data_IF_761646475588
#
_entry.id   IF_761646475588
#
_cell.length_a   1.000
_cell.length_b   1.000
_cell.length_c   1.000
_cell.angle_alpha   90.00
_cell.angle_beta   90.00
_cell.angle_gamma   90.00
#
_symmetry.space_group_name_H-M   'P 1'
#
loop_
_entity.id
_entity.type
_entity.pdbx_description
1 polymer ?
#
# COMPACT_ATOMS: atom_id res chain seq x y z
N UNK A 1 72.52 -15.97 -13.29
CA UNK A 1 71.12 -16.25 -12.38
C UNK A 1 70.50 -14.95 -11.61
N UNK A 2 69.25 -15.26 -11.42
CA UNK A 2 67.95 -15.65 -11.81
C UNK A 2 66.74 -14.78 -12.10
N UNK A 3 66.03 -15.42 -12.95
CA UNK A 3 64.56 -14.50 -13.57
C UNK A 3 64.16 -15.72 -13.16
N UNK A 4 64.00 -15.07 -11.27
CA UNK A 4 62.67 -15.83 -10.76
C UNK A 4 60.89 -14.93 -11.86
N UNK A 5 60.73 -15.57 -12.15
CA UNK A 5 59.08 -16.07 -12.17
C UNK A 5 58.45 -14.77 -11.80
N UNK A 6 57.37 -14.39 -12.26
CA UNK A 6 56.71 -13.02 -12.13
C UNK A 6 55.36 -14.06 -12.42
N UNK A 7 55.07 -15.46 -13.39
CA UNK A 7 54.04 -15.52 -14.56
C UNK A 7 53.04 -16.55 -12.86
N UNK A 8 53.43 -17.10 -12.22
CA UNK A 8 52.59 -17.65 -11.12
C UNK A 8 51.61 -17.19 -10.16
N UNK A 9 52.30 -15.95 -10.25
CA UNK A 9 50.87 -15.35 -9.08
C UNK A 9 50.04 -14.12 -9.91
N UNK A 10 49.90 -14.57 -11.04
CA UNK A 10 48.35 -13.97 -12.09
C UNK A 10 47.47 -15.08 -11.88
N UNK A 11 48.29 -16.33 -12.62
CA UNK A 11 47.10 -17.57 -12.43
C UNK A 11 46.42 -17.94 -11.37
N UNK A 12 47.55 -18.11 -10.28
CA UNK A 12 46.34 -17.94 -8.64
C UNK A 12 46.13 -16.99 -8.34
N UNK A 13 45.93 -15.93 -9.03
CA UNK A 13 44.20 -14.64 -8.65
C UNK A 13 43.73 -14.93 -9.50
N UNK A 14 43.52 -15.35 -10.67
CA UNK A 14 42.45 -15.85 -11.79
C UNK A 14 41.65 -16.67 -11.09
N UNK A 15 42.63 -17.74 -10.84
CA UNK A 15 42.07 -19.07 -10.24
C UNK A 15 41.08 -18.53 -8.77
N UNK A 16 41.49 -18.01 -8.21
CA UNK A 16 40.97 -17.59 -6.61
C UNK A 16 39.25 -16.52 -6.73
N UNK A 17 39.70 -15.75 -8.04
CA UNK A 17 38.63 -15.28 -8.68
C UNK A 17 37.42 -16.00 -9.13
N UNK A 18 37.36 -17.09 -9.88
CA UNK A 18 37.03 -18.17 -10.25
C UNK A 18 36.22 -18.72 -9.12
N UNK A 19 36.67 -19.10 -8.28
CA UNK A 19 36.42 -19.86 -7.27
C UNK A 19 35.60 -19.32 -6.52
N UNK A 20 35.36 -17.67 -6.33
CA UNK A 20 34.96 -16.96 -5.19
C UNK A 20 33.62 -16.97 -6.20
N UNK A 21 33.58 -16.52 -7.09
CA UNK A 21 32.75 -16.68 -8.41
C UNK A 21 31.88 -17.99 -8.16
N UNK A 22 32.24 -18.62 -8.21
CA UNK A 22 31.41 -20.49 -8.36
C UNK A 22 30.70 -20.43 -7.20
N UNK A 23 31.36 -20.26 -5.65
CA UNK A 23 30.86 -20.53 -4.67
C UNK A 23 29.52 -18.74 -4.52
N UNK A 24 29.67 -17.85 -5.04
CA UNK A 24 28.73 -16.82 -4.59
C UNK A 24 27.61 -18.04 -5.77
N UNK A 25 27.89 -17.66 -6.59
CA UNK A 25 26.81 -18.54 -7.51
C UNK A 25 26.10 -19.68 -7.19
N UNK A 26 26.64 -21.14 -6.14
CA UNK A 26 26.11 -21.77 -5.20
C UNK A 26 25.23 -21.52 -4.01
N UNK A 27 25.70 -20.20 -3.73
CA UNK A 27 25.27 -19.40 -2.85
C UNK A 27 23.49 -18.92 -3.02
N UNK A 28 23.88 -18.11 -4.55
CA UNK A 28 22.94 -17.67 -4.72
C UNK A 28 21.88 -18.61 -5.20
N UNK A 29 21.89 -20.11 -5.96
CA UNK A 29 21.41 -20.85 -6.18
C UNK A 29 20.21 -21.24 -5.13
N UNK A 30 20.99 -21.66 -3.90
CA UNK A 30 20.83 -22.47 -2.58
C UNK A 30 19.71 -21.98 -1.81
N UNK A 31 19.75 -20.41 -1.73
CA UNK A 31 19.11 -19.35 -0.53
C UNK A 31 18.14 -18.90 -1.79
N UNK A 32 17.97 -18.68 -3.21
CA UNK A 32 17.23 -18.16 -3.79
C UNK A 32 17.55 -16.45 -3.89
N UNK A 33 18.52 -16.05 -4.12
CA UNK A 33 19.58 -14.97 -3.64
C UNK A 33 19.30 -15.00 -5.63
N UNK A 34 19.00 -13.66 -6.13
CA UNK A 34 19.12 -12.89 -7.58
C UNK A 34 20.59 -12.73 -7.42
N UNK A 35 21.44 -12.82 -8.30
CA UNK A 35 22.96 -12.44 -8.73
C UNK A 35 22.61 -11.68 -9.75
N UNK A 36 23.37 -10.15 -9.59
CA UNK A 36 23.80 -9.27 -10.42
C UNK A 36 25.49 -9.15 -11.04
N UNK A 37 25.64 -10.41 -12.00
CA UNK A 37 27.09 -10.01 -12.44
C UNK A 37 27.64 -8.60 -12.99
N UNK A 38 26.89 -7.87 -13.60
CA UNK A 38 26.60 -7.04 -14.54
C UNK A 38 26.43 -5.22 -13.80
N UNK A 39 26.17 -5.66 -12.40
CA UNK A 39 25.42 -4.48 -12.11
C UNK A 39 24.42 -3.26 -12.67
N UNK A 40 23.68 -3.71 -13.14
CA UNK A 40 22.85 -2.74 -13.96
C UNK A 40 22.01 -2.74 -12.87
N UNK A 41 20.80 -1.86 -13.28
CA UNK A 41 19.42 -1.73 -12.34
C UNK A 41 18.93 -2.95 -12.58
N UNK A 42 18.15 -3.47 -11.89
CA UNK A 42 16.93 -4.39 -12.13
C UNK A 42 16.19 -4.03 -11.06
N UNK A 43 14.91 -4.54 -11.89
CA UNK A 43 13.94 -4.71 -10.59
C UNK A 43 13.32 -5.09 -9.63
N UNK A 44 14.66 -5.59 -8.89
CA UNK A 44 14.69 -6.59 -7.69
C UNK A 44 14.20 -5.42 -6.56
N UNK A 45 14.69 -4.24 -6.49
CA UNK A 45 14.22 -3.38 -5.63
C UNK A 45 12.82 -3.06 -5.00
N UNK A 46 11.93 -3.01 -6.77
CA UNK A 46 10.90 -2.57 -6.32
C UNK A 46 10.11 -4.18 -6.43
N UNK A 47 10.41 -5.37 -6.57
CA UNK A 47 9.46 -6.50 -6.52
C UNK A 47 10.11 -6.82 -4.88
N UNK A 48 11.06 -6.70 -3.74
CA UNK A 48 11.24 -6.95 -2.77
C UNK A 48 10.48 -6.28 -1.77
N UNK A 49 9.51 -4.86 -2.52
CA UNK A 49 9.06 -3.96 -1.31
C UNK A 49 7.97 -4.86 -1.26
N UNK A 50 7.02 -5.37 -0.37
CA UNK A 50 5.84 -5.84 0.86
C UNK A 50 5.05 -5.18 -0.43
N UNK A 51 3.67 -5.70 -0.67
CA UNK A 51 2.30 -5.37 -1.01
C UNK A 51 1.92 -4.51 0.31
N UNK A 52 1.59 -2.96 0.05
CA UNK A 52 0.75 -2.60 0.90
C UNK A 52 -0.59 -1.94 0.36
N UNK A 53 -1.70 -2.60 -1.10
CA UNK A 53 -2.91 -2.68 -1.03
C UNK A 53 -3.49 -2.56 -0.15
N UNK A 54 -3.64 -3.84 0.55
CA UNK A 54 -4.11 -4.27 1.77
C UNK A 54 -4.13 -3.55 3.04
N UNK A 55 -2.98 -2.72 3.53
CA UNK A 55 -2.92 -1.91 4.26
C UNK A 55 -3.93 -0.77 4.31
N UNK A 56 -3.63 -0.12 2.94
CA UNK A 56 -3.81 1.18 2.68
C UNK A 56 -5.78 1.23 2.53
N UNK A 57 -5.98 0.02 1.88
CA UNK A 57 -7.35 -0.28 1.88
C UNK A 57 -7.95 -0.36 3.21
N UNK A 58 -7.41 -1.15 4.31
CA UNK A 58 -7.90 -1.31 5.35
C UNK A 58 -8.04 -0.14 6.34
N UNK A 59 -7.72 0.93 5.94
CA UNK A 59 -7.47 2.66 6.58
C UNK A 59 -8.12 2.92 7.48
N UNK A 60 -9.80 2.94 6.84
CA UNK A 60 -11.15 2.97 7.98
C UNK A 60 -11.71 1.30 8.48
N UNK A 61 -11.72 1.59 10.21
CA UNK A 61 -11.65 0.48 10.61
C UNK A 61 -13.21 -0.25 10.51
N UNK A 62 -13.88 -1.28 10.52
CA UNK A 62 -15.23 -1.70 9.92
C UNK A 62 -16.04 -1.34 11.48
N UNK A 63 -17.30 -0.74 10.92
CA UNK A 63 -18.03 -0.33 11.96
C UNK A 63 -19.35 -1.24 12.36
N UNK A 64 -19.22 -1.76 13.65
CA UNK A 64 -19.27 -2.66 14.13
C UNK A 64 -21.34 -2.50 14.46
N UNK A 65 -21.47 -0.91 14.60
CA UNK A 65 -23.27 -0.92 14.40
C UNK A 65 -23.90 -1.29 13.81
N UNK A 66 -23.72 -1.45 12.54
CA UNK A 66 -24.43 -1.58 11.08
C UNK A 66 -24.62 -3.12 11.19
N UNK A 67 -24.08 -3.92 11.97
CA UNK A 67 -24.70 -5.25 12.04
C UNK A 67 -25.65 -5.78 13.18
N UNK A 68 -25.77 -4.74 13.96
CA UNK A 68 -27.18 -5.03 15.11
C UNK A 68 -28.20 -4.01 14.57
N UNK A 69 -29.27 -5.22 14.51
CA UNK A 69 -30.11 -4.54 13.60
C UNK A 69 -30.96 -3.66 15.15
N UNK A 70 -31.31 -3.79 16.07
CA UNK A 70 -31.77 -3.09 16.79
C UNK A 70 -30.56 -1.53 17.35
N UNK A 71 -29.39 -1.28 17.15
CA UNK A 71 -28.95 -0.21 16.95
C UNK A 71 -29.20 0.35 15.54
N UNK A 72 -29.35 -0.35 14.61
CA UNK A 72 -29.82 0.28 13.25
C UNK A 72 -30.99 1.08 13.03
N UNK A 73 -31.76 0.24 13.99
CA UNK A 73 -33.48 0.85 13.91
C UNK A 73 -33.38 2.05 15.32
N UNK A 74 -32.90 1.64 16.14
CA UNK A 74 -32.71 2.67 17.34
C UNK A 74 -32.46 4.19 16.60
N UNK A 75 -31.31 4.30 15.90
CA UNK A 75 -30.54 5.45 15.48
C UNK A 75 -31.66 5.94 13.99
N UNK A 76 -32.08 4.90 13.80
CA UNK A 76 -32.80 5.72 12.34
C UNK A 76 -34.31 6.52 13.31
N UNK A 77 -34.95 5.43 13.53
CA UNK A 77 -36.23 5.70 14.82
C UNK A 77 -36.03 7.65 15.41
N UNK A 78 -35.01 7.48 15.92
CA UNK A 78 -34.45 8.86 16.76
C UNK A 78 -34.12 9.63 15.37
N UNK A 79 -33.79 9.85 14.60
CA UNK A 79 -33.37 10.33 13.28
C UNK A 79 -34.89 10.45 12.96
N UNK A 80 -35.81 9.30 12.80
CA UNK A 80 -37.15 10.09 12.39
C UNK A 80 -38.25 10.96 13.14
N UNK A 81 -37.58 11.00 14.60
CA UNK A 81 -38.74 11.44 15.50
C UNK A 81 -38.33 12.60 15.73
N UNK A 82 -36.82 13.26 15.47
CA UNK A 82 -36.27 14.45 15.68
C UNK A 82 -37.21 15.20 14.64
N UNK A 83 -36.70 14.66 13.11
CA UNK A 83 -37.92 15.08 12.16
C UNK A 83 -39.05 15.58 12.43
N UNK A 84 -39.81 14.82 12.27
CA UNK A 84 -40.91 14.60 12.91
C UNK A 84 -41.39 15.95 13.72
N UNK A 85 -40.59 15.92 14.98
CA UNK A 85 -40.74 17.52 15.85
C UNK A 85 -40.41 19.00 15.26
N UNK A 86 -39.27 18.59 14.58
CA UNK A 86 -39.21 19.75 13.96
C UNK A 86 -40.18 20.38 12.63
N UNK A 87 -40.81 18.97 12.24
CA UNK A 87 -42.30 19.18 10.92
C UNK A 87 -43.22 20.02 11.58
N UNK A 88 -43.63 19.14 12.76
CA UNK A 88 -44.91 19.96 13.52
C UNK A 88 -44.57 21.66 13.92
N UNK A 89 -43.03 21.97 14.28
CA UNK A 89 -42.91 23.23 14.48
C UNK A 89 -42.65 24.01 13.47
N UNK A 90 -43.00 23.72 12.38
CA UNK A 90 -42.58 24.14 10.62
C UNK A 90 -41.17 25.08 10.73
N UNK A 91 -39.77 24.16 11.50
CA UNK A 91 -38.50 24.18 11.45
C UNK A 91 -38.01 22.79 10.96
N UNK A 92 -39.00 21.91 10.02
CA UNK A 92 -38.21 20.93 9.16
C UNK A 92 -37.12 22.14 7.74
N UNK A 93 -36.18 21.00 7.49
CA UNK A 93 -35.65 21.58 5.95
C UNK A 93 -36.53 21.96 5.00
N UNK A 94 -36.62 23.28 4.34
CA UNK A 94 -37.45 22.78 3.27
C UNK A 94 -36.93 22.36 2.19
N UNK A 95 -38.15 22.24 1.43
CA UNK A 95 -38.12 21.31 -0.07
C UNK A 95 -36.66 21.51 -0.97
N UNK A 96 -35.74 20.60 -1.05
CA UNK A 96 -34.73 20.68 -2.36
C UNK A 96 -35.15 22.00 -3.65
N UNK A 97 -33.98 22.88 -3.72
CA UNK A 97 -34.27 23.92 -4.43
C UNK A 97 -35.25 25.01 -4.03
N UNK A 98 -36.46 24.72 -2.94
CA UNK A 98 -36.86 25.68 -2.80
C UNK A 98 -36.24 26.33 -1.66
N UNK A 99 -35.32 27.01 -1.45
CA UNK A 99 -34.69 27.49 -0.31
C UNK A 99 -35.16 28.69 -0.78
N UNK A 100 -35.14 29.40 0.69
CA UNK A 100 -35.04 30.84 0.69
C UNK A 100 -34.25 32.05 -0.41
N UNK A 101 -33.33 31.58 -0.75
CA UNK A 101 -32.48 32.17 -1.48
C UNK A 101 -33.00 31.68 -2.53
N UNK A 102 -33.82 30.78 -3.16
CA UNK A 102 -34.06 30.29 -5.00
C UNK A 102 -35.25 31.25 -5.33
N UNK A 103 -35.53 32.19 -4.08
CA UNK A 103 -36.95 32.90 -4.77
C UNK A 103 -36.12 34.07 -5.01
N UNK A 104 -35.12 34.59 -4.58
CA UNK A 104 -34.48 35.89 -5.39
C UNK A 104 -33.75 36.14 -6.95
N UNK A 105 -34.07 35.52 -7.75
CA UNK A 105 -33.79 35.14 -9.25
C UNK A 105 -34.79 36.29 -10.29
N UNK A 106 -35.73 36.13 -9.39
CA UNK A 106 -37.40 36.43 -10.37
C UNK A 106 -37.29 38.29 -10.02
N UNK A 107 -36.33 39.42 -9.60
CA UNK A 107 -36.05 40.72 -10.35
C UNK A 107 -34.64 41.16 -10.30
#
# INVERSE_FOLDING_TARGET
MSVGSSLGGGLKKALAEVAIRGVTEARARIFGHFLNPTGQRSANKILRKKLIGDKVAGWYPYDINRDDPRVMAQTEQERLSRLEMLKRRQKGPPKKGQGKRAKKSGR
#
